data_IF_415678334571
#
_entry.id   IF_415678334571
#
_cell.length_a   1.000
_cell.length_b   1.000
_cell.length_c   1.000
_cell.angle_alpha   90.00
_cell.angle_beta   90.00
_cell.angle_gamma   90.00
#
_symmetry.space_group_name_H-M   'P 1'
#
loop_
_entity.id
_entity.type
_entity.pdbx_description
1 polymer ?
#
# COMPACT_ATOMS: atom_id res chain seq x y z
N UNK A 1 -7.17 3.68 15.16
CA UNK A 1 -5.88 4.37 14.25
C UNK A 1 -5.94 5.59 13.97
N UNK A 2 -4.36 6.29 13.85
CA UNK A 2 -4.28 7.67 13.05
C UNK A 2 -5.36 7.70 12.19
N UNK A 3 -6.11 9.11 11.98
CA UNK A 3 -6.70 9.44 10.71
C UNK A 3 -5.32 9.38 10.01
N UNK A 4 -5.99 9.76 8.66
CA UNK A 4 -5.59 9.44 7.26
C UNK A 4 -4.63 10.73 6.85
N UNK A 5 -4.58 12.04 7.78
CA UNK A 5 -3.49 12.99 7.64
C UNK A 5 -2.02 12.43 8.73
N UNK A 6 -2.56 12.21 9.46
CA UNK A 6 -1.43 11.70 10.35
C UNK A 6 -0.96 10.40 9.77
N UNK A 7 -1.42 9.06 8.84
CA UNK A 7 -0.73 8.50 8.57
C UNK A 7 -0.01 8.92 6.79
N UNK A 8 -0.22 10.05 6.14
CA UNK A 8 0.51 10.39 5.29
C UNK A 8 2.06 11.29 5.95
N UNK A 9 1.65 11.90 6.96
CA UNK A 9 3.02 12.54 7.35
C UNK A 9 3.90 11.58 7.69
N UNK A 10 3.55 10.32 8.79
CA UNK A 10 4.10 9.38 9.06
C UNK A 10 5.21 9.03 7.73
N UNK A 11 4.30 8.56 6.98
CA UNK A 11 4.99 8.10 5.42
C UNK A 11 5.69 8.89 5.07
N UNK A 12 5.21 10.09 4.95
CA UNK A 12 6.31 11.31 4.22
C UNK A 12 7.42 11.62 4.91
N UNK A 13 7.43 11.34 5.91
CA UNK A 13 8.95 11.68 7.32
C UNK A 13 9.44 10.20 6.82
N UNK A 14 8.97 9.43 6.91
CA UNK A 14 9.98 7.93 6.90
C UNK A 14 10.49 7.78 5.46
N UNK A 15 9.79 8.20 4.24
CA UNK A 15 10.76 8.51 2.56
C UNK A 15 11.57 8.80 2.67
N UNK A 16 12.62 8.70 2.92
CA UNK A 16 14.25 9.10 2.35
C UNK A 16 14.55 8.56 1.47
N UNK A 17 15.89 9.43 0.82
CA UNK A 17 16.60 8.75 -0.18
C UNK A 17 17.18 7.23 0.04
N UNK A 18 17.34 6.48 -0.56
CA UNK A 18 17.97 5.55 -0.15
C UNK A 18 17.67 4.42 0.98
N UNK A 19 16.22 5.05 1.54
CA UNK A 19 15.82 4.04 3.04
C UNK A 19 15.13 3.08 2.89
N UNK A 20 14.36 2.55 3.64
CA UNK A 20 13.99 1.31 3.77
C UNK A 20 12.69 1.88 4.22
N UNK A 21 11.29 1.56 4.13
CA UNK A 21 10.26 1.55 4.58
C UNK A 21 9.17 0.12 4.67
N UNK A 22 8.78 -0.68 5.60
CA UNK A 22 8.13 -1.66 5.58
C UNK A 22 6.32 -1.09 6.48
N UNK A 23 5.72 -1.26 5.46
CA UNK A 23 4.29 -1.02 6.25
C UNK A 23 3.19 -2.14 6.42
N UNK A 24 3.21 -1.93 7.90
CA UNK A 24 2.38 -2.78 8.27
C UNK A 24 0.23 -2.52 8.02
N UNK A 25 -0.10 -3.36 7.59
CA UNK A 25 -1.93 -3.04 7.55
C UNK A 25 -2.69 -3.87 8.07
N UNK A 26 -2.36 -4.87 8.81
CA UNK A 26 -2.91 -6.12 9.29
C UNK A 26 -4.15 -5.81 10.30
N UNK A 27 -4.14 -4.36 11.52
CA UNK A 27 -4.91 -4.25 12.01
C UNK A 27 -6.00 -2.73 11.40
N UNK A 28 -5.69 -3.08 10.01
CA UNK A 28 -6.70 -2.09 9.41
C UNK A 28 -8.54 -2.96 9.23
N UNK A 29 -9.26 -2.81 9.80
CA UNK A 29 -10.31 -3.72 9.76
C UNK A 29 -11.51 -3.09 8.75
N UNK A 30 -11.14 -1.57 8.57
CA UNK A 30 -12.04 -1.35 7.49
C UNK A 30 -11.77 0.19 6.40
N UNK A 31 -10.57 -0.53 5.63
CA UNK A 31 -10.27 0.26 4.82
C UNK A 31 -10.58 1.11 3.62
N UNK A 32 -10.86 2.21 4.23
CA UNK A 32 -11.51 2.94 2.63
C UNK A 32 -10.64 3.34 1.53
N UNK A 33 -11.48 4.14 0.37
CA UNK A 33 -10.42 4.20 -0.97
C UNK A 33 -8.73 4.74 -0.65
N UNK A 34 -9.34 5.98 0.73
CA UNK A 34 -8.12 7.11 0.81
C UNK A 34 -7.02 6.34 1.38
N UNK A 35 -7.21 5.45 1.73
CA UNK A 35 -5.83 4.41 2.40
C UNK A 35 -5.44 3.92 1.04
N UNK A 36 -5.73 3.46 0.13
CA UNK A 36 -5.05 3.14 -0.82
C UNK A 36 -4.77 3.82 -1.52
N UNK A 37 -5.83 5.26 -1.86
CA UNK A 37 -4.78 6.41 -2.65
C UNK A 37 -3.27 6.46 -1.69
N UNK A 38 -3.52 6.84 -0.51
CA UNK A 38 -2.25 7.55 0.37
C UNK A 38 -1.04 6.26 0.13
N UNK A 39 -1.36 4.74 -0.49
CA UNK A 39 -0.75 3.56 -0.24
C UNK A 39 0.12 4.04 -1.38
N UNK A 40 -0.40 3.97 -2.82
CA UNK A 40 0.06 4.00 -3.43
C UNK A 40 0.53 5.48 -3.85
N UNK A 41 0.41 6.79 -3.30
CA UNK A 41 1.16 7.63 -3.40
C UNK A 41 2.87 7.55 -2.94
N UNK A 42 2.34 6.86 -1.79
CA UNK A 42 4.01 6.66 -0.97
C UNK A 42 4.18 5.57 -1.80
N UNK A 43 4.34 4.87 -2.49
CA UNK A 43 4.71 3.45 -2.84
C UNK A 43 5.78 4.49 -4.74
N UNK A 44 4.95 5.52 -5.31
CA UNK A 44 5.47 6.42 -5.66
C UNK A 44 6.58 7.40 -5.32
N UNK A 45 6.01 7.95 -4.55
CA UNK A 45 7.25 9.03 -3.89
C UNK A 45 8.65 8.37 -3.07
N UNK A 46 8.12 6.99 -2.58
CA UNK A 46 9.26 5.95 -2.35
C UNK A 46 10.38 5.53 -3.76
N UNK A 47 9.74 5.56 -4.90
CA UNK A 47 10.02 5.03 -5.99
C UNK A 47 10.93 6.19 -6.78
N UNK A 48 10.53 7.44 -6.92
CA UNK A 48 11.16 8.68 -6.63
C UNK A 48 12.43 8.80 -5.93
N UNK A 49 12.55 8.38 -4.58
CA UNK A 49 13.60 8.37 -3.82
C UNK A 49 14.40 7.51 -3.40
N UNK A 50 14.30 6.85 -4.63
CA UNK A 50 15.01 5.29 -4.17
C UNK A 50 14.84 4.29 -3.00
N UNK A 51 14.05 4.84 -2.28
CA UNK A 51 13.03 3.99 -0.99
C UNK A 51 12.85 2.99 -1.04
N UNK A 52 13.40 1.73 -0.80
CA UNK A 52 12.44 -0.04 -0.96
C UNK A 52 11.47 0.28 0.28
N UNK A 53 10.17 0.30 -0.53
CA UNK A 53 8.64 -0.13 0.11
C UNK A 53 8.27 -0.76 0.03
N UNK A 54 7.92 -1.68 1.27
CA UNK A 54 6.99 -2.91 0.73
C UNK A 54 6.04 -3.09 1.90
N UNK A 55 4.90 -4.14 1.78
CA UNK A 55 4.18 -4.54 2.49
C UNK A 55 5.14 -5.38 3.90
N UNK A 56 4.57 -5.40 5.35
CA UNK A 56 5.16 -6.72 5.91
C UNK A 56 4.70 -7.74 5.80
N UNK A 57 3.54 -7.94 5.64
CA UNK A 57 2.83 -9.02 4.83
C UNK A 57 1.54 -8.89 3.84
N UNK A 58 0.95 -9.65 3.54
CA UNK A 58 -0.07 -9.03 2.15
C UNK A 58 -1.08 -8.93 3.05
N UNK A 59 -1.76 -8.09 2.01
CA UNK A 59 -2.80 -7.30 2.86
C UNK A 59 -3.86 -7.98 3.06
N UNK A 60 -4.81 -8.28 3.62
CA UNK A 60 -6.04 -9.31 4.40
C UNK A 60 -7.55 -8.58 3.27
N UNK A 61 -8.00 -9.37 3.57
CA UNK A 61 -9.46 -9.44 2.78
C UNK A 61 -10.02 -8.33 2.70
N UNK A 62 -10.35 -7.76 3.74
CA UNK A 62 -10.53 -6.13 3.47
C UNK A 62 -10.23 -5.32 2.42
N UNK A 63 -9.30 -5.34 1.87
CA UNK A 63 -8.11 -4.68 1.07
C UNK A 63 -8.18 -5.12 -0.23
N UNK A 64 -8.57 -6.36 -0.31
CA UNK A 64 -8.55 -7.09 -1.62
C UNK A 64 -10.10 -6.99 -2.03
N UNK A 65 -11.08 -7.28 -1.33
CA UNK A 65 -12.54 -6.70 -1.80
C UNK A 65 -12.19 -5.04 -1.93
N UNK A 66 -11.28 -3.80 -1.35
CA UNK A 66 -11.70 -2.86 -1.83
C UNK A 66 -10.75 -2.55 -3.27
N UNK A 67 -9.77 -3.41 -3.69
CA UNK A 67 -9.01 -3.27 -4.77
C UNK A 67 -9.92 -3.78 -5.62
N UNK A 68 -10.38 -4.87 -5.69
CA UNK A 68 -10.98 -5.41 -6.39
C UNK A 68 -12.55 -4.52 -7.09
N UNK A 69 -13.52 -3.83 -6.51
CA UNK A 69 -14.65 -3.08 -6.36
C UNK A 69 -13.88 -1.30 -7.00
N UNK A 70 -12.75 -1.31 -6.72
CA UNK A 70 -12.01 -0.35 -7.14
C UNK A 70 -11.31 -0.04 -8.63
N UNK A 71 -11.36 -1.51 -9.04
CA UNK A 71 -10.77 -1.71 -10.22
C UNK A 71 -8.98 -1.58 -10.47
N UNK A 72 -8.63 -1.91 -8.71
CA UNK A 72 -6.85 -1.85 -8.93
C UNK A 72 -6.27 -2.99 -9.42
N UNK A 73 -7.35 -3.95 -9.67
CA UNK A 73 -6.16 -5.59 -9.43
C UNK A 73 -7.07 -5.93 -11.51
N UNK A 74 -6.46 -4.26 -12.12
CA UNK A 74 -6.57 -4.96 -13.44
C UNK A 74 -5.23 -5.91 -13.73
N UNK A 75 -5.30 -7.17 -15.19
CA UNK A 75 -4.50 -7.48 -15.90
C UNK A 75 -3.11 -6.47 -16.22
N UNK A 76 -3.65 -5.62 -16.36
CA UNK A 76 -2.77 -4.46 -16.96
C UNK A 76 -1.63 -4.04 -15.54
N UNK A 77 -1.81 -4.59 -14.24
CA UNK A 77 -1.29 -3.86 -13.45
C UNK A 77 -0.44 -5.30 -12.37
N UNK A 78 0.44 -6.11 -13.13
CA UNK A 78 0.88 -6.99 -12.37
C UNK A 78 1.43 -6.77 -10.99
N UNK A 79 2.53 -5.62 -10.90
CA UNK A 79 3.32 -4.97 -9.62
C UNK A 79 2.03 -4.17 -8.67
N UNK A 80 0.64 -4.68 -8.74
CA UNK A 80 -0.15 -4.16 -7.73
C UNK A 80 -0.32 -5.74 -7.02
N UNK A 81 -0.28 -7.16 -7.45
CA UNK A 81 -0.61 -8.12 -7.07
C UNK A 81 0.85 -8.09 -6.60
N UNK A 82 1.87 -8.03 -7.58
CA UNK A 82 3.14 -8.55 -6.52
C UNK A 82 3.16 -7.48 -4.98
N UNK A 83 2.83 -6.26 -4.97
CA UNK A 83 3.13 -5.25 -4.04
C UNK A 83 2.15 -5.62 -3.09
N UNK A 84 0.55 -5.52 -3.07
CA UNK A 84 -0.19 -6.13 -2.16
C UNK A 84 -0.25 -7.58 -1.57
N UNK A 85 -0.11 -8.29 -2.55
CA UNK A 85 -0.37 -9.84 -1.93
C UNK A 85 0.89 -10.43 -1.85
N UNK A 86 2.04 -9.88 -2.20
CA UNK A 86 3.61 -10.93 -2.61
C UNK A 86 3.93 -11.33 -3.53
N UNK A 87 2.43 -11.24 -4.35
CA UNK A 87 2.19 -12.28 -5.50
C UNK A 87 1.15 -13.66 -5.56
N UNK A 88 0.53 -13.62 -4.57
CA UNK A 88 -0.43 -14.44 -3.80
C UNK A 88 -1.50 -13.56 -4.76
N UNK A 89 -2.28 -13.91 -6.09
CA UNK A 89 -3.21 -14.23 -6.75
C UNK A 89 -4.16 -14.87 -6.42
N UNK A 90 -4.36 -15.08 -5.26
CA UNK A 90 -5.47 -16.37 -4.76
C UNK A 90 -6.83 -15.85 -5.44
N UNK A 91 -7.20 -17.07 -6.15
CA UNK A 91 -7.85 -17.14 -7.34
C UNK A 91 -9.38 -17.53 -6.97
#
# INVERSE_FOLDING_TARGET
>A
MPNIGVLAEELTAAITPGGTVRLDLSDVAAPDLSVIQLVQAARVSAAKAACDFALTAPAGDPFRALLDRAGFMSADHPDHSQFWFHGDTAQ
#
